data_IF_403168786330
#
_entry.id   IF_403168786330
#
_cell.length_a   1.000
_cell.length_b   1.000
_cell.length_c   1.000
_cell.angle_alpha   90.00
_cell.angle_beta   90.00
_cell.angle_gamma   90.00
#
_symmetry.space_group_name_H-M   'P 1'
#
loop_
_entity.id
_entity.type
_entity.pdbx_description
1 polymer ?
#
# COMPACT_ATOMS: atom_id res chain seq x y z
N UNK A 1 9.59 -3.80 -1.95
CA UNK A 1 8.87 -5.30 -2.11
C UNK A 1 9.36 -5.87 -1.20
N UNK A 2 8.64 -6.76 -0.89
CA UNK A 2 8.57 -8.20 0.29
C UNK A 2 8.66 -9.54 -0.50
N UNK A 3 9.53 -10.78 0.05
CA UNK A 3 9.89 -11.86 -1.03
C UNK A 3 9.34 -12.85 -0.03
N UNK A 4 8.85 -13.78 -0.35
CA UNK A 4 8.84 -15.08 0.56
C UNK A 4 9.30 -16.09 -0.09
N UNK A 5 10.27 -16.49 1.19
CA UNK A 5 10.94 -18.03 0.34
C UNK A 5 9.92 -19.14 0.58
N UNK A 6 9.23 -20.07 -0.67
CA UNK A 6 8.67 -20.69 -0.46
C UNK A 6 8.40 -22.25 -0.02
N UNK A 7 9.66 -22.43 0.32
CA UNK A 7 10.34 -23.55 1.29
C UNK A 7 9.79 -23.55 2.70
N UNK A 8 10.28 -22.40 3.33
CA UNK A 8 10.47 -22.45 4.59
C UNK A 8 9.40 -20.83 5.20
N UNK A 9 9.10 -20.28 4.38
CA UNK A 9 8.37 -18.89 4.70
C UNK A 9 8.80 -17.39 5.30
N UNK A 10 10.32 -17.53 5.64
CA UNK A 10 11.30 -16.53 5.54
C UNK A 10 10.94 -15.39 4.51
N UNK A 11 10.66 -13.97 4.91
CA UNK A 11 10.33 -13.15 4.18
C UNK A 11 11.44 -12.66 4.57
N UNK A 12 11.61 -11.31 3.07
CA UNK A 12 12.83 -10.47 2.77
C UNK A 12 12.16 -9.39 2.60
N UNK A 13 12.25 -8.48 3.20
CA UNK A 13 11.70 -6.91 3.17
C UNK A 13 12.67 -6.10 2.77
N UNK A 14 12.39 -5.72 1.37
CA UNK A 14 13.51 -4.89 0.78
C UNK A 14 13.75 -3.15 1.64
N UNK A 15 12.66 -2.79 2.30
CA UNK A 15 12.84 -1.85 2.95
C UNK A 15 12.95 -2.13 4.75
N UNK A 16 13.36 -2.97 5.12
CA UNK A 16 13.86 -3.57 6.42
C UNK A 16 15.40 -4.04 5.78
N UNK A 17 15.80 -4.48 4.69
CA UNK A 17 17.10 -5.47 4.49
C UNK A 17 16.69 -6.76 5.27
N UNK A 18 18.21 -7.21 5.69
CA UNK A 18 18.68 -8.32 6.63
C UNK A 18 20.03 -8.11 7.37
N UNK A 19 19.48 -6.99 8.58
CA UNK A 19 20.84 -6.94 9.43
C UNK A 19 21.96 -7.97 10.31
N UNK A 20 21.18 -9.05 10.22
CA UNK A 20 21.67 -10.04 10.83
C UNK A 20 22.78 -10.66 9.64
N UNK A 21 22.15 -10.95 8.41
CA UNK A 21 22.85 -11.31 6.60
C UNK A 21 23.83 -10.30 6.70
N UNK A 22 23.95 -9.19 6.91
CA UNK A 22 24.62 -7.58 6.59
C UNK A 22 23.93 -7.12 5.57
N UNK A 23 22.92 -7.04 5.37
CA UNK A 23 22.23 -6.99 4.08
C UNK A 23 21.34 -5.31 4.54
N UNK A 24 22.01 -4.58 4.04
CA UNK A 24 21.60 -2.94 4.65
C UNK A 24 20.17 -2.70 4.32
N UNK A 25 18.86 -1.89 5.23
CA UNK A 25 17.82 -1.63 4.75
C UNK A 25 17.67 -0.42 3.73
N UNK A 26 16.84 -1.29 2.13
CA UNK A 26 16.60 -0.73 1.30
C UNK A 26 17.15 -1.39 -0.28
N UNK A 27 18.36 -2.23 0.72
CA UNK A 27 18.63 -2.85 -0.80
C UNK A 27 17.56 -3.98 -1.34
N UNK A 28 17.42 -3.79 -2.59
CA UNK A 28 16.02 -4.13 -3.29
C UNK A 28 17.10 -5.94 -3.95
N UNK A 29 16.03 -6.81 -3.47
CA UNK A 29 16.11 -8.66 -4.32
C UNK A 29 16.79 -8.60 -5.10
N UNK A 30 16.76 -7.92 -6.17
CA UNK A 30 17.39 -7.80 -7.16
C UNK A 30 19.18 -7.39 -7.41
N UNK A 31 19.08 -6.81 -6.25
CA UNK A 31 20.75 -6.34 -5.83
C UNK A 31 21.06 -7.61 -5.29
N UNK A 32 20.54 -7.94 -4.22
CA UNK A 32 21.13 -9.16 -3.62
C UNK A 32 22.30 -10.27 -4.69
N UNK A 33 23.04 -10.33 -4.39
CA UNK A 33 24.33 -11.13 -4.96
C UNK A 33 23.65 -11.94 -5.04
N UNK A 34 24.34 -12.81 -6.47
CA UNK A 34 24.02 -14.85 -7.09
C UNK A 34 24.32 -15.83 -6.05
N UNK A 35 25.04 -15.65 -4.82
CA UNK A 35 25.22 -16.39 -4.07
C UNK A 35 24.28 -16.40 -2.68
N UNK A 36 23.19 -15.11 -3.04
CA UNK A 36 22.10 -15.12 -1.75
C UNK A 36 21.06 -16.35 -1.63
N UNK A 37 21.85 -17.03 -0.15
CA UNK A 37 20.54 -17.87 0.32
C UNK A 37 19.98 -17.51 1.03
N UNK A 38 18.15 -18.04 1.31
CA UNK A 38 17.48 -18.08 2.26
C UNK A 38 18.41 -18.11 3.55
N UNK A 39 18.56 -17.31 4.34
CA UNK A 39 19.10 -17.54 6.11
C UNK A 39 18.44 -18.40 6.60
N UNK A 40 17.20 -18.79 6.37
CA UNK A 40 16.43 -19.83 7.44
C UNK A 40 16.43 -21.15 7.03
N UNK A 41 16.53 -21.51 5.58
CA UNK A 41 16.77 -23.07 4.90
C UNK A 41 17.71 -23.03 3.60
N UNK A 42 18.32 -22.29 3.91
CA UNK A 42 19.43 -22.47 2.68
C UNK A 42 19.39 -22.66 0.95
N UNK A 43 18.20 -21.96 0.51
CA UNK A 43 17.28 -22.37 -0.46
C UNK A 43 17.92 -21.27 -1.04
N UNK A 44 18.18 -21.63 -2.42
CA UNK A 44 18.37 -20.40 -3.34
C UNK A 44 17.51 -18.95 -3.59
N UNK A 45 18.26 -18.11 -4.13
CA UNK A 45 17.05 -16.79 -4.31
C UNK A 45 16.02 -17.40 -5.27
N UNK A 46 15.78 -18.14 -6.74
CA UNK A 46 14.97 -18.68 -7.32
C UNK A 46 13.89 -19.02 -6.43
N UNK A 47 13.98 -19.70 -5.42
CA UNK A 47 12.76 -19.96 -4.28
C UNK A 47 12.30 -19.20 -3.32
N UNK A 48 12.39 -17.85 -3.63
CA UNK A 48 11.87 -16.85 -3.61
C UNK A 48 10.32 -16.47 -4.26
N UNK A 49 9.15 -16.10 -4.09
CA UNK A 49 8.31 -14.89 -4.73
C UNK A 49 8.19 -14.55 -4.36
N UNK A 50 7.89 -12.89 -5.25
CA UNK A 50 7.20 -11.92 -4.29
C UNK A 50 5.92 -11.61 -4.02
N UNK A 51 5.99 -11.00 -2.72
CA UNK A 51 4.54 -11.43 -2.21
C UNK A 51 3.73 -9.79 -2.95
N UNK A 52 2.62 -10.41 -3.73
CA UNK A 52 2.01 -9.13 -4.21
C UNK A 52 0.94 -8.80 -2.73
N UNK A 53 0.57 -8.40 -2.50
CA UNK A 53 -0.04 -7.38 -1.50
C UNK A 53 -1.55 -7.80 -1.97
N UNK A 54 -2.63 -8.29 -1.72
CA UNK A 54 -3.91 -8.61 -1.75
C UNK A 54 -4.64 -7.12 -1.37
N UNK A 55 -4.47 -6.53 -2.60
CA UNK A 55 -5.50 -5.12 -2.70
C UNK A 55 -7.17 -5.09 -2.88
N UNK A 56 -7.83 -4.64 -1.86
CA UNK A 56 -9.30 -4.85 -1.97
C UNK A 56 -9.39 -4.13 -2.70
N UNK A 57 -10.36 -3.79 -3.51
CA UNK A 57 -11.20 -2.32 -4.29
C UNK A 57 -12.65 -2.41 -4.06
N UNK A 58 -13.19 -1.90 -3.54
CA UNK A 58 -14.69 -1.83 -2.59
C UNK A 58 -15.65 -1.30 -3.60
N UNK A 59 -15.83 -1.88 -4.68
CA UNK A 59 -16.56 -1.92 -5.99
C UNK A 59 -17.23 -3.19 -6.13
N UNK A 60 -18.20 -3.95 -6.16
CA UNK A 60 -19.16 -4.85 -6.32
C UNK A 60 -19.84 -3.95 -8.31
N UNK A 61 -19.83 -4.97 -9.09
CA UNK A 61 -20.85 -4.16 -9.94
C UNK A 61 -21.62 -4.07 -10.38
N UNK A 62 -22.23 -3.69 -8.78
CA UNK A 62 -24.12 -3.11 -8.64
C UNK A 62 -24.12 -2.34 -7.41
N UNK A 63 -23.33 -1.61 -7.08
CA UNK A 63 -23.63 -0.81 -6.12
C UNK A 63 -23.49 -0.94 -4.53
N UNK A 64 -23.52 -2.04 -4.68
CA UNK A 64 -23.44 -3.27 -3.02
C UNK A 64 -22.56 -3.18 -2.25
N UNK A 65 -22.02 -1.88 -1.51
CA UNK A 65 -21.07 -1.68 -0.56
C UNK A 65 -21.34 -3.14 0.45
N UNK A 66 -20.96 -3.85 1.30
CA UNK A 66 -20.66 -4.35 2.40
C UNK A 66 -20.07 -3.37 3.46
N UNK A 67 -20.75 -3.91 4.90
CA UNK A 67 -20.44 -2.80 5.77
C UNK A 67 -18.72 -2.29 5.92
N UNK A 68 -17.85 -3.47 5.61
CA UNK A 68 -16.59 -3.42 5.53
C UNK A 68 -16.05 -2.69 4.46
N UNK A 69 -16.28 -2.53 3.46
CA UNK A 69 -16.39 -2.43 2.32
C UNK A 69 -16.52 -0.80 1.97
N UNK A 70 -17.36 -0.46 2.97
CA UNK A 70 -18.06 0.91 3.23
C UNK A 70 -17.14 1.96 4.13
N UNK A 71 -16.33 0.89 4.98
CA UNK A 71 -15.47 1.96 6.04
C UNK A 71 -13.98 2.15 5.32
N UNK A 72 -14.09 1.34 4.17
CA UNK A 72 -12.47 1.40 3.32
C UNK A 72 -12.72 2.23 2.59
N UNK A 73 -13.99 2.77 1.76
CA UNK A 73 -14.47 3.43 0.70
C UNK A 73 -13.26 4.69 0.61
N UNK A 74 -12.77 4.71 -0.27
CA UNK A 74 -11.82 5.85 -0.53
C UNK A 74 -12.79 6.82 -1.14
N UNK A 75 -12.97 8.28 -0.90
CA UNK A 75 -13.50 9.52 -1.49
C UNK A 75 -12.34 10.13 -1.57
N UNK A 76 -12.37 11.23 -1.95
CA UNK A 76 -11.59 12.47 -2.38
C UNK A 76 -12.61 13.51 -3.22
N UNK A 77 -11.60 14.90 -2.90
CA UNK A 77 -12.19 16.32 -3.65
C UNK A 77 -11.24 17.01 -4.22
N UNK A 78 -10.86 17.24 -5.03
CA UNK A 78 -10.06 18.14 -6.31
C UNK A 78 -10.14 19.42 -6.06
N UNK A 79 -9.46 19.69 -5.55
CA UNK A 79 -9.71 21.65 -5.56
C UNK A 79 -8.20 22.65 -5.66
N UNK A 80 -7.56 23.51 -6.80
CA UNK A 80 -6.53 23.95 -7.37
C UNK A 80 -5.60 23.33 -7.50
N UNK A 81 -5.38 21.60 -7.81
CA UNK A 81 -4.41 20.93 -7.78
C UNK A 81 -4.07 20.44 -6.33
N UNK A 82 -5.41 20.49 -5.75
CA UNK A 82 -4.94 19.80 -4.46
C UNK A 82 -5.83 18.23 -4.18
N UNK A 83 -5.56 17.30 -4.12
CA UNK A 83 -5.87 16.16 -3.91
C UNK A 83 -6.13 15.95 -2.80
N UNK A 84 -7.59 16.36 -1.85
CA UNK A 84 -8.21 15.53 -0.98
C UNK A 84 -8.96 14.23 -0.79
N UNK A 85 -7.83 13.35 0.00
CA UNK A 85 -8.22 12.09 0.46
C UNK A 85 -8.81 11.97 1.96
N UNK A 86 -9.81 11.35 1.69
CA UNK A 86 -10.71 10.89 3.38
C UNK A 86 -11.36 9.23 2.93
N UNK A 87 -11.44 8.29 4.07
CA UNK A 87 -11.28 7.35 3.90
C UNK A 87 -12.76 6.96 4.30
N UNK A 88 -14.15 6.58 4.18
CA UNK A 88 -15.32 6.02 4.75
C UNK A 88 -16.20 6.68 3.86
N UNK A 89 -17.75 5.68 3.60
CA UNK A 89 -18.54 5.76 2.73
C UNK A 89 -19.81 6.96 3.86
N UNK A 90 -20.39 6.06 4.50
CA UNK A 90 -21.33 6.76 5.04
C UNK A 90 -20.76 7.26 6.71
N UNK A 91 -19.94 6.39 6.87
CA UNK A 91 -19.24 7.31 8.27
C UNK A 91 -17.57 7.33 7.72
N UNK A 92 -16.90 8.38 8.61
CA UNK A 92 -15.53 7.88 8.48
C UNK A 92 -14.79 6.66 9.04
N UNK A 93 -14.17 6.31 8.45
CA UNK A 93 -13.05 5.20 9.11
C UNK A 93 -13.26 5.22 10.74
N UNK A 94 -12.73 4.25 11.59
CA UNK A 94 -11.88 4.61 12.89
C UNK A 94 -11.01 4.87 12.93
N UNK A 95 -10.53 5.60 13.93
CA UNK A 95 -8.81 6.43 14.33
C UNK A 95 -8.85 6.02 15.78
N UNK A 96 -8.47 4.66 16.03
CA UNK A 96 -8.14 4.41 17.45
C UNK A 96 -7.41 3.39 17.52
N UNK A 97 -6.10 3.23 18.75
CA UNK A 97 -5.18 2.59 19.19
C UNK A 97 -5.40 0.91 18.58
N UNK A 98 -4.50 0.82 17.67
CA UNK A 98 -4.73 -1.13 16.94
C UNK A 98 -5.53 -0.78 15.99
N UNK A 99 -6.81 -0.09 15.37
CA UNK A 99 -7.60 0.37 14.49
C UNK A 99 -7.34 1.44 13.68
N UNK A 100 -6.19 1.57 12.86
CA UNK A 100 -6.46 2.94 12.08
C UNK A 100 -6.31 2.58 10.95
N UNK A 101 -6.50 3.42 9.66
CA UNK A 101 -5.91 3.80 8.50
C UNK A 101 -4.18 4.37 9.15
N UNK A 102 -3.18 3.68 8.41
CA UNK A 102 -1.93 4.03 8.99
C UNK A 102 -0.94 4.23 7.80
N UNK A 103 -1.80 4.32 6.52
CA UNK A 103 -1.20 5.19 5.10
C UNK A 103 -2.64 5.51 3.83
N UNK A 104 -2.04 6.36 3.88
CA UNK A 104 -2.57 6.90 2.27
C UNK A 104 -1.46 7.45 1.07
N UNK A 105 -1.76 6.66 0.04
CA UNK A 105 -0.56 6.98 -0.94
C UNK A 105 -0.67 6.40 -2.11
N UNK A 106 -0.32 7.86 -3.01
CA UNK A 106 -0.55 7.66 -4.34
C UNK A 106 0.19 7.17 -5.13
N UNK A 107 0.06 5.77 -6.46
CA UNK A 107 0.32 5.75 -6.68
C UNK A 107 0.60 5.57 -8.65
N UNK A 108 1.02 5.63 -9.18
CA UNK A 108 1.31 5.65 -10.72
C UNK A 108 0.41 4.38 -11.58
N UNK A 109 0.94 4.81 -13.03
CA UNK A 109 0.28 3.47 -13.91
C UNK A 109 0.75 1.95 -13.38
N UNK A 110 2.40 2.20 -13.44
CA UNK A 110 3.13 1.11 -13.37
C UNK A 110 3.38 0.53 -11.65
N UNK A 111 2.19 0.82 -10.72
CA UNK A 111 2.25 0.73 -9.39
C UNK A 111 3.17 1.07 -8.71
N UNK A 112 3.94 1.72 -8.92
CA UNK A 112 5.55 2.57 -8.37
C UNK A 112 4.36 3.74 -6.91
N UNK A 113 5.08 4.12 -6.14
CA UNK A 113 4.88 4.67 -5.34
C UNK A 113 5.29 6.09 -5.37
N UNK A 114 3.89 7.18 -5.51
CA UNK A 114 4.50 8.27 -6.12
C UNK A 114 4.56 9.12 -4.60
N UNK A 115 4.03 9.29 -4.02
CA UNK A 115 3.56 10.09 -2.47
C UNK A 115 3.15 8.91 -1.68
N UNK A 116 3.49 9.16 -0.32
CA UNK A 116 2.46 8.30 1.39
C UNK A 116 2.20 9.09 1.79
N UNK A 117 1.42 9.37 3.36
CA UNK A 117 1.11 10.05 4.05
C UNK A 117 1.00 9.06 4.77
N UNK A 118 1.61 8.81 6.47
CA UNK A 118 1.57 8.37 7.16
C UNK A 118 0.46 8.76 8.18
N UNK A 119 -0.27 8.43 9.00
CA UNK A 119 -1.07 8.65 9.75
C UNK A 119 -1.06 8.02 11.21
N UNK A 120 -1.33 8.61 12.48
CA UNK A 120 -1.66 7.70 14.11
C UNK A 120 -3.24 7.25 13.67
N UNK A 121 -3.68 6.82 15.07
CA UNK A 121 -4.43 6.99 15.58
C UNK A 121 -5.27 8.34 16.33
N UNK A 122 -4.07 9.08 16.34
CA UNK A 122 -5.11 10.73 16.97
C UNK A 122 -4.74 11.68 15.66
N UNK A 123 -4.71 11.41 14.69
CA UNK A 123 -5.39 12.37 13.24
C UNK A 123 -6.36 11.63 12.50
N UNK A 124 -7.08 13.28 12.22
CA UNK A 124 -7.93 12.76 11.02
C UNK A 124 -7.60 11.81 10.20
N UNK A 125 -9.13 10.97 9.83
CA UNK A 125 -8.87 10.44 8.34
C UNK A 125 -8.63 10.88 7.16
N UNK A 126 -7.16 11.87 7.34
CA UNK A 126 -7.29 12.31 5.95
C UNK A 126 -5.96 12.76 5.74
N UNK A 127 -5.57 12.76 3.95
CA UNK A 127 -4.17 13.22 3.29
C UNK A 127 -4.85 14.42 2.47
N UNK A 128 -3.92 15.17 2.28
CA UNK A 128 -3.99 16.21 1.09
C UNK A 128 -3.12 16.28 0.07
N UNK A 129 -2.87 15.60 -1.06
CA UNK A 129 -1.82 15.66 -2.17
C UNK A 129 -1.38 16.63 -2.92
N UNK A 130 -0.52 17.26 -3.35
CA UNK A 130 -0.18 18.10 -4.61
C UNK A 130 0.03 17.34 -5.92
N UNK A 131 -1.31 17.79 -7.00
CA UNK A 131 -0.97 16.68 -8.41
C UNK A 131 -1.38 17.65 -9.42
N UNK A 132 -0.20 18.44 -9.17
CA UNK A 132 -0.34 19.41 -10.39
C UNK A 132 0.31 18.80 -11.65
N UNK A 133 1.37 17.60 -11.53
CA UNK A 133 1.93 16.89 -12.36
C UNK A 133 1.73 15.62 -12.72
N UNK A 134 0.59 15.14 -11.98
CA UNK A 134 -0.07 13.92 -12.45
C UNK A 134 -1.01 13.99 -13.27
N UNK A 135 -1.70 13.18 -14.01
CA UNK A 135 -2.52 13.02 -15.47
C UNK A 135 -3.20 11.58 -14.43
N UNK A 136 -2.65 10.48 -14.42
CA UNK A 136 -3.25 9.07 -13.66
C UNK A 136 -2.84 8.97 -12.36
N UNK A 137 -3.58 8.44 -11.55
CA UNK A 137 -2.88 7.78 -10.32
C UNK A 137 -4.21 6.85 -9.93
N UNK A 138 -3.17 6.35 -9.19
CA UNK A 138 -4.60 5.18 -7.84
C UNK A 138 -4.20 5.98 -6.54
N UNK A 139 -5.22 6.10 -6.07
CA UNK A 139 -5.16 6.53 -4.41
C UNK A 139 -5.25 4.56 -3.61
N UNK A 140 -4.50 4.43 -3.06
CA UNK A 140 -4.17 2.89 -2.08
C UNK A 140 -4.04 3.36 -0.71
N UNK A 141 -4.72 2.99 -0.26
CA UNK A 141 -4.62 2.94 1.71
C UNK A 141 -4.36 1.82 2.30
N UNK A 142 -4.25 1.44 3.98
CA UNK A 142 -3.45 0.83 4.40
C UNK A 142 -4.05 0.90 5.89
N UNK A 143 -5.12 0.07 6.01
CA UNK A 143 -5.94 -0.29 7.39
C UNK A 143 -4.84 -0.97 8.28
N UNK A 144 -4.64 -0.76 9.50
CA UNK A 144 -3.84 -1.26 10.01
C UNK A 144 -4.41 -2.95 10.66
N UNK A 145 -5.57 -2.99 10.27
CA UNK A 145 -6.38 -4.84 10.66
C UNK A 145 -6.64 -4.84 9.40
N UNK A 146 -6.94 -4.46 8.24
CA UNK A 146 -7.83 -5.08 7.11
C UNK A 146 -6.91 -5.04 5.72
N UNK A 147 -5.84 -4.32 6.14
CA UNK A 147 -4.52 -4.36 5.18
C UNK A 147 -4.67 -3.63 4.07
N UNK A 148 -4.62 -3.14 2.81
CA UNK A 148 -4.32 -2.58 1.75
C UNK A 148 -6.32 -2.33 0.86
N UNK A 149 -6.48 -1.12 0.67
CA UNK A 149 -7.61 -0.93 -0.05
C UNK A 149 -7.04 0.02 -1.76
N UNK A 150 -7.88 -0.08 -2.63
CA UNK A 150 -7.40 0.37 -3.99
C UNK A 150 -8.77 1.42 -4.16
N UNK A 151 -8.71 2.37 -4.75
CA UNK A 151 -9.67 3.28 -5.23
C UNK A 151 -9.86 2.88 -6.93
N UNK A 152 -8.87 1.98 -7.58
CA UNK A 152 -8.72 2.13 -8.47
C UNK A 152 -8.16 3.66 -8.71
N UNK A 153 -7.90 2.77 -10.44
CA UNK A 153 -7.15 4.00 -11.77
C UNK A 153 -8.06 4.84 -11.85
N UNK A 154 -7.47 6.69 -11.26
CA UNK A 154 -7.95 8.28 -11.40
C UNK A 154 -7.68 8.55 -12.71
N UNK A 155 -7.90 9.38 -13.12
CA UNK A 155 -7.66 10.13 -14.96
C UNK A 155 -8.12 11.34 -14.53
N UNK A 156 -7.46 12.46 -14.48
CA UNK A 156 -7.73 13.79 -13.64
C UNK A 156 -8.45 14.51 -14.96
N UNK A 157 -7.90 13.91 -16.27
CA UNK A 157 -8.92 14.16 -17.60
C UNK A 157 -10.28 14.05 -17.55
N UNK A 158 -10.52 12.64 -16.71
CA UNK A 158 -11.72 12.30 -16.53
C UNK A 158 -12.75 12.86 -16.11
N UNK A 159 -12.51 13.57 -14.65
CA UNK A 159 -13.30 14.04 -13.76
C UNK A 159 -13.85 15.83 -14.22
#
# INVERSE_FOLDING_TARGET
>A
MRYLCTNCSYIYDEALGDALEGIASGTLFDDLGEDFVCPSCYEEKENFQEIKEEINYPYDNKGNLSALEKEHYINYSLENDVLKVYVGKDEEHPMEEGHFIACIALFDENDEKIEEKFLSPEDDCIAEFDIQYLDEFEIKIYCSLHLWWGSGKININSL
#
